data_IF_141785567958
#
_entry.id   IF_141785567958
#
_cell.length_a   1.000
_cell.length_b   1.000
_cell.length_c   1.000
_cell.angle_alpha   90.00
_cell.angle_beta   90.00
_cell.angle_gamma   90.00
#
_symmetry.space_group_name_H-M   'P 1'
#
loop_
_entity.id
_entity.type
_entity.pdbx_description
1 polymer ?
#
# COMPACT_ATOMS: atom_id res chain seq x y z
N UNK A 1 -20.60 32.12 -8.56
CA UNK A 1 -20.03 32.53 -9.65
C UNK A 1 -19.09 33.36 -9.89
N UNK A 2 -17.78 32.80 -9.77
CA UNK A 2 -16.24 33.55 -9.21
C UNK A 2 -15.84 33.96 -10.77
N UNK A 3 -15.55 35.08 -11.22
CA UNK A 3 -14.82 35.34 -12.73
C UNK A 3 -15.98 35.02 -14.06
N UNK A 4 -17.23 35.06 -14.08
CA UNK A 4 -18.25 34.72 -15.41
C UNK A 4 -17.38 33.85 -16.19
N UNK A 5 -17.12 33.07 -16.12
CA UNK A 5 -16.67 32.08 -17.10
C UNK A 5 -18.11 30.14 -16.90
N UNK A 6 -18.22 29.75 -17.36
CA UNK A 6 -19.79 29.12 -17.02
C UNK A 6 -18.95 28.10 -16.48
N UNK A 7 -19.40 27.64 -15.30
CA UNK A 7 -18.66 26.76 -14.65
C UNK A 7 -19.24 25.06 -15.28
N UNK A 8 -17.87 24.73 -15.05
CA UNK A 8 -17.69 23.11 -15.45
C UNK A 8 -17.87 22.24 -14.62
N UNK A 9 -18.27 21.40 -14.31
CA UNK A 9 -18.83 20.67 -13.17
C UNK A 9 -17.44 19.69 -12.85
N UNK A 10 -17.01 19.36 -12.18
CA UNK A 10 -15.56 18.78 -11.57
C UNK A 10 -15.61 17.24 -11.22
N UNK A 11 -15.33 16.33 -12.05
CA UNK A 11 -15.24 14.87 -12.03
C UNK A 11 -14.47 14.44 -10.43
N UNK A 12 -15.69 13.56 -10.18
CA UNK A 12 -14.93 13.07 -8.84
C UNK A 12 -15.24 11.82 -9.11
N UNK A 13 -14.23 11.13 -8.59
CA UNK A 13 -13.92 9.59 -9.03
C UNK A 13 -13.95 8.89 -7.47
N UNK A 14 -14.88 8.48 -6.88
CA UNK A 14 -14.38 7.57 -5.91
C UNK A 14 -16.22 6.72 -5.54
N UNK A 15 -16.04 6.35 -4.20
CA UNK A 15 -17.07 5.20 -3.12
C UNK A 15 -18.08 6.12 -3.74
N UNK A 16 -19.06 5.18 -3.66
CA UNK A 16 -20.83 5.60 -3.98
C UNK A 16 -21.02 6.58 -2.85
N UNK A 17 -20.25 6.08 -1.73
CA UNK A 17 -20.97 6.61 -0.17
C UNK A 17 -20.32 8.09 -0.09
N UNK A 18 -19.87 8.63 -0.65
CA UNK A 18 -19.16 10.04 -0.61
C UNK A 18 -20.03 11.11 -1.10
N UNK A 19 -21.08 10.41 -1.79
CA UNK A 19 -22.58 11.21 -2.24
C UNK A 19 -23.32 11.31 -0.58
N UNK A 20 -23.04 10.63 0.05
CA UNK A 20 -24.50 10.75 0.97
C UNK A 20 -24.34 12.01 2.09
N UNK A 21 -22.79 12.27 2.17
CA UNK A 21 -21.38 13.70 2.78
C UNK A 21 -22.39 14.54 1.99
N UNK A 22 -21.32 14.61 0.53
CA UNK A 22 -22.02 15.38 -0.62
C UNK A 22 -23.05 16.50 -0.65
N UNK A 23 -24.29 15.51 -0.25
CA UNK A 23 -25.89 15.82 -0.20
C UNK A 23 -25.61 16.27 0.75
N UNK A 24 -25.33 15.57 2.06
CA UNK A 24 -25.39 16.42 3.40
C UNK A 24 -25.06 17.81 3.34
N UNK A 25 -24.01 18.47 3.11
CA UNK A 25 -22.80 19.97 2.64
C UNK A 25 -23.75 20.52 2.08
N UNK A 26 -23.82 19.67 0.81
CA UNK A 26 -25.02 20.71 -0.40
C UNK A 26 -25.87 21.25 0.52
N UNK A 27 -27.07 20.27 1.59
CA UNK A 27 -28.27 21.08 2.02
C UNK A 27 -27.96 21.71 3.32
N UNK A 28 -26.84 21.67 3.93
CA UNK A 28 -26.90 22.36 4.97
C UNK A 28 -25.47 23.40 5.16
N UNK A 29 -24.82 23.69 4.41
CA UNK A 29 -23.59 24.39 3.93
C UNK A 29 -23.64 25.18 2.75
N UNK A 30 -23.45 24.70 1.68
CA UNK A 30 -23.39 25.21 0.30
C UNK A 30 -23.65 24.83 -0.86
N UNK A 31 -24.68 25.36 -2.04
CA UNK A 31 -25.13 24.44 -2.56
C UNK A 31 -23.79 24.03 -3.82
N UNK A 32 -23.24 22.67 -3.95
CA UNK A 32 -22.59 22.64 -4.66
C UNK A 32 -22.95 20.94 -5.37
N UNK A 33 -24.10 20.37 -5.51
CA UNK A 33 -24.04 18.90 -5.78
C UNK A 33 -24.51 19.22 -7.67
N UNK A 34 -24.42 20.50 -8.26
CA UNK A 34 -24.56 20.70 -9.66
C UNK A 34 -23.20 21.00 -10.36
N UNK A 35 -22.27 21.12 -9.27
CA UNK A 35 -20.81 21.33 -9.52
C UNK A 35 -20.15 19.91 -9.42
N UNK A 36 -20.55 18.83 -9.40
CA UNK A 36 -20.02 17.62 -9.12
C UNK A 36 -20.29 16.62 -10.31
N UNK A 37 -19.66 15.65 -11.20
CA UNK A 37 -20.11 14.69 -11.77
C UNK A 37 -19.43 13.52 -11.23
N UNK A 38 -20.22 12.60 -10.28
CA UNK A 38 -19.35 11.54 -9.47
C UNK A 38 -19.68 10.53 -10.46
N UNK A 39 -17.88 9.55 -10.82
CA UNK A 39 -17.90 8.51 -11.55
C UNK A 39 -17.15 7.40 -10.75
N UNK A 40 -18.86 6.27 -10.08
CA UNK A 40 -17.97 5.06 -9.10
C UNK A 40 -16.91 4.89 -9.57
N UNK A 41 -15.88 4.45 -8.42
CA UNK A 41 -14.49 4.19 -8.53
C UNK A 41 -14.94 2.37 -8.20
N UNK A 42 -15.80 1.88 -8.34
CA UNK A 42 -16.22 0.44 -8.43
C UNK A 42 -16.07 -0.12 -10.05
N UNK A 43 -16.59 0.95 -10.48
CA UNK A 43 -17.15 1.41 -12.39
C UNK A 43 -15.95 0.81 -13.05
N UNK A 44 -14.63 1.53 -12.37
CA UNK A 44 -13.22 1.43 -13.24
C UNK A 44 -12.62 0.48 -12.96
N UNK A 45 -13.05 -0.86 -12.35
CA UNK A 45 -12.31 -2.14 -12.14
C UNK A 45 -12.54 -2.78 -13.36
N UNK A 46 -11.77 -3.23 -13.81
CA UNK A 46 -11.41 -4.13 -15.04
C UNK A 46 -12.26 -5.60 -14.81
N UNK A 47 -12.95 -5.84 -15.62
CA UNK A 47 -13.81 -6.69 -15.89
C UNK A 47 -14.96 -7.00 -14.57
N UNK A 48 -15.05 -5.91 -14.02
CA UNK A 48 -16.25 -5.56 -13.23
C UNK A 48 -17.10 -5.23 -13.85
N UNK A 49 -18.57 -5.11 -13.28
CA UNK A 49 -20.13 -4.75 -14.04
C UNK A 49 -19.89 -3.75 -15.10
N UNK A 50 -20.84 -4.02 -15.99
CA UNK A 50 -20.52 -3.11 -17.08
C UNK A 50 -21.39 -1.45 -16.22
N UNK A 51 -21.01 -0.18 -16.49
CA UNK A 51 -21.47 1.28 -16.46
C UNK A 51 -22.88 1.68 -16.68
N UNK A 52 -23.00 2.15 -16.22
CA UNK A 52 -24.18 2.82 -16.40
C UNK A 52 -24.12 3.25 -17.31
N UNK A 53 -25.33 3.86 -18.50
CA UNK A 53 -25.12 4.87 -19.48
C UNK A 53 -24.15 6.48 -19.31
N UNK A 54 -25.12 6.89 -17.88
CA UNK A 54 -24.66 7.68 -17.59
C UNK A 54 -23.22 7.82 -16.92
N UNK A 55 -22.67 7.00 -16.44
CA UNK A 55 -21.59 6.89 -15.98
C UNK A 55 -20.31 6.46 -16.98
N UNK A 56 -21.24 5.75 -18.14
CA UNK A 56 -20.17 5.82 -19.43
C UNK A 56 -19.75 7.45 -20.21
N UNK A 57 -20.60 8.07 -20.11
CA UNK A 57 -20.65 9.77 -21.02
C UNK A 57 -19.58 10.37 -20.39
N UNK A 58 -19.89 10.34 -18.92
CA UNK A 58 -19.02 10.75 -17.92
C UNK A 58 -17.68 10.44 -17.86
N UNK A 59 -17.75 9.03 -18.39
CA UNK A 59 -15.99 8.78 -17.96
C UNK A 59 -15.19 8.71 -19.44
N UNK A 60 -16.34 9.01 -20.52
CA UNK A 60 -15.60 9.55 -21.40
C UNK A 60 -15.45 10.74 -22.01
N UNK A 61 -16.07 11.44 -21.32
CA UNK A 61 -15.52 13.15 -21.49
C UNK A 61 -15.07 13.54 -20.30
N UNK A 62 -14.72 12.80 -19.29
CA UNK A 62 -13.15 12.79 -18.66
C UNK A 62 -11.87 12.58 -19.01
N UNK A 63 -12.01 11.04 -19.88
CA UNK A 63 -10.52 11.03 -20.52
C UNK A 63 -10.32 12.27 -21.49
N UNK A 64 -11.40 12.30 -22.31
CA UNK A 64 -10.94 14.34 -23.53
C UNK A 64 -10.69 14.82 -22.62
N UNK A 65 -11.32 15.20 -21.74
CA UNK A 65 -10.99 16.60 -21.02
C UNK A 65 -9.14 16.49 -20.55
N UNK A 66 -8.84 15.35 -20.14
CA UNK A 66 -7.35 15.06 -19.23
C UNK A 66 -6.76 14.21 -20.02
N UNK A 67 -7.19 14.26 -21.79
CA UNK A 67 -5.96 13.63 -22.58
C UNK A 67 -5.84 12.13 -22.30
N UNK A 68 -6.49 11.61 -21.70
CA UNK A 68 -6.18 10.21 -20.77
C UNK A 68 -6.36 9.25 -21.67
N UNK A 69 -5.74 7.88 -21.90
CA UNK A 69 -6.23 6.98 -22.68
C UNK A 69 -7.13 6.00 -21.61
N UNK A 70 -6.28 5.64 -20.41
CA UNK A 70 -7.21 5.25 -19.23
C UNK A 70 -7.20 5.48 -18.25
N UNK A 71 -8.00 5.61 -17.51
CA UNK A 71 -8.03 5.53 -16.09
C UNK A 71 -8.76 4.09 -15.55
N UNK A 72 -8.44 3.49 -14.23
CA UNK A 72 -8.52 2.40 -14.03
C UNK A 72 -7.97 2.66 -11.96
N UNK A 73 -9.34 1.54 -11.45
CA UNK A 73 -9.36 1.46 -10.03
C UNK A 73 -8.89 0.07 -9.87
N UNK A 74 -8.80 -0.49 -8.86
CA UNK A 74 -8.42 -1.65 -7.58
C UNK A 74 -8.92 -1.46 -6.80
N UNK A 75 -9.56 -2.49 -6.39
CA UNK A 75 -9.90 -2.96 -4.45
C UNK A 75 -8.39 -2.72 -3.92
N UNK A 76 -8.13 -2.23 -2.50
CA UNK A 76 -6.64 -2.64 -1.80
C UNK A 76 -7.30 -2.36 -0.72
N UNK A 77 -6.34 -3.57 -0.03
CA UNK A 77 -6.45 -4.46 1.38
C UNK A 77 -6.40 -3.23 2.30
N UNK A 78 -7.56 -2.81 2.75
CA UNK A 78 -7.55 -1.38 3.91
C UNK A 78 -8.59 -1.35 4.40
N UNK A 79 -9.45 -0.06 4.24
CA UNK A 79 -10.71 -0.77 4.95
C UNK A 79 -12.01 -0.45 3.52
N UNK A 80 -13.18 -0.52 3.84
CA UNK A 80 -14.41 -1.38 2.59
C UNK A 80 -14.61 -0.15 1.95
N UNK A 81 -14.21 -0.29 0.74
CA UNK A 81 -14.43 0.76 -0.46
C UNK A 81 -13.24 1.24 -0.56
N UNK A 82 -12.12 1.23 0.02
CA UNK A 82 -10.40 1.34 -0.27
C UNK A 82 -9.83 1.65 -1.62
N UNK A 83 -9.50 1.88 -2.42
CA UNK A 83 -9.54 2.03 -3.92
C UNK A 83 -7.64 2.73 -4.24
N UNK A 84 -7.00 1.97 -4.69
CA UNK A 84 -6.03 2.28 -5.67
C UNK A 84 -6.46 2.90 -7.11
N UNK A 85 -6.03 3.65 -7.96
CA UNK A 85 -5.90 4.25 -9.04
C UNK A 85 -4.85 3.55 -10.24
N UNK A 86 -4.99 4.03 -10.83
CA UNK A 86 -4.00 4.05 -12.33
C UNK A 86 -4.63 5.03 -13.45
N UNK A 87 -3.00 5.99 -13.73
CA UNK A 87 -4.01 6.59 -14.85
C UNK A 87 -2.86 6.61 -16.25
N UNK A 88 -3.20 6.44 -17.41
CA UNK A 88 -2.83 6.42 -18.49
C UNK A 88 -2.68 7.41 -19.54
N UNK A 89 -1.46 8.46 -19.76
CA UNK A 89 -1.91 9.31 -20.77
C UNK A 89 -2.09 8.86 -22.51
N UNK A 90 -2.32 9.98 -23.08
CA UNK A 90 -2.34 9.77 -24.60
C UNK A 90 -1.09 9.74 -25.28
N UNK A 91 -0.03 10.66 -24.42
CA UNK A 91 1.38 10.40 -24.89
C UNK A 91 2.06 9.17 -24.27
N UNK A 92 1.59 8.64 -23.19
CA UNK A 92 2.01 6.91 -23.23
C UNK A 92 2.64 6.97 -21.67
N UNK A 93 2.70 7.95 -20.61
CA UNK A 93 3.42 7.65 -19.63
C UNK A 93 2.24 7.48 -18.96
N UNK A 94 2.49 6.44 -17.28
CA UNK A 94 1.22 5.92 -16.72
C UNK A 94 1.70 6.04 -14.97
N UNK A 95 1.08 7.25 -14.38
CA UNK A 95 1.28 7.51 -12.89
C UNK A 95 0.13 6.13 -11.86
N UNK A 96 0.45 5.92 -11.06
CA UNK A 96 -0.34 4.75 -10.18
C UNK A 96 -0.19 5.30 -8.51
N UNK A 97 -0.91 5.39 -7.84
CA UNK A 97 -1.61 5.76 -6.73
C UNK A 97 -1.95 4.61 -6.13
N UNK A 98 -1.40 4.29 -4.51
CA UNK A 98 -2.34 3.25 -3.87
C UNK A 98 -3.24 3.36 -3.37
N UNK A 99 -3.32 5.06 -2.49
CA UNK A 99 -4.06 5.42 -1.50
C UNK A 99 -3.56 4.14 -0.10
N UNK A 100 -4.26 3.74 0.97
CA UNK A 100 -3.64 3.30 1.91
C UNK A 100 -4.18 1.57 1.88
N UNK A 101 -3.47 1.00 1.85
CA UNK A 101 -3.50 -0.46 1.93
C UNK A 101 -2.14 -1.42 2.18
N UNK A 102 -2.32 -2.40 2.68
CA UNK A 102 -1.18 -3.22 2.65
C UNK A 102 -0.84 -4.02 1.42
N UNK A 103 -0.07 -4.51 0.78
CA UNK A 103 1.16 -5.07 0.07
C UNK A 103 -0.41 -5.98 -0.86
N UNK A 104 -0.72 -5.70 -2.18
CA UNK A 104 -1.93 -6.44 -2.78
C UNK A 104 -1.48 -6.36 -4.00
N UNK A 105 -2.03 -7.37 -4.75
CA UNK A 105 -1.29 -8.35 -6.30
C UNK A 105 -2.20 -7.59 -6.91
N UNK A 106 -3.18 -6.94 -6.77
CA UNK A 106 -3.92 -6.47 -7.66
C UNK A 106 -3.73 -5.09 -7.92
N UNK A 107 -2.72 -4.40 -6.89
CA UNK A 107 -2.28 -3.16 -7.38
C UNK A 107 -1.13 -3.49 -8.04
N UNK A 108 -0.54 -4.50 -8.00
CA UNK A 108 0.61 -4.84 -9.31
C UNK A 108 0.61 -4.68 -10.41
N UNK A 109 -0.96 -5.74 -10.82
CA UNK A 109 -1.02 -6.39 -11.90
C UNK A 109 -1.75 -5.16 -12.95
N UNK A 110 -2.96 -4.22 -12.21
CA UNK A 110 -3.26 -2.76 -12.69
C UNK A 110 -1.98 -2.00 -12.80
N UNK A 111 -0.68 -1.86 -11.81
CA UNK A 111 -0.05 -0.65 -12.00
C UNK A 111 1.03 -1.28 -13.44
N UNK A 112 0.81 -2.67 -13.32
CA UNK A 112 2.64 -3.11 -14.35
C UNK A 112 3.18 -2.04 -15.12
N UNK A 113 4.01 -2.11 -15.75
CA UNK A 113 4.77 -0.79 -15.89
C UNK A 113 4.46 0.66 -15.93
N UNK A 114 4.31 0.94 -14.62
CA UNK A 114 4.14 1.86 -14.55
C UNK A 114 5.05 2.99 -14.18
N UNK A 115 5.09 4.08 -15.20
CA UNK A 115 6.82 5.16 -15.41
C UNK A 115 7.06 5.91 -13.75
N UNK A 116 5.50 5.94 -12.62
CA UNK A 116 5.69 6.47 -11.12
C UNK A 116 4.66 5.67 -10.87
N UNK A 117 4.99 4.93 -9.71
CA UNK A 117 4.17 4.44 -8.56
C UNK A 117 4.19 5.36 -7.50
N UNK A 118 2.92 5.49 -7.00
CA UNK A 118 3.04 6.65 -5.76
C UNK A 118 2.50 5.85 -4.94
N UNK A 119 3.20 5.75 -3.50
CA UNK A 119 3.05 4.15 -2.56
C UNK A 119 2.77 4.69 -1.31
N UNK A 120 2.25 4.16 -0.88
CA UNK A 120 2.15 4.71 0.93
C UNK A 120 3.08 3.63 1.80
N UNK A 121 3.79 4.29 2.78
CA UNK A 121 4.86 3.60 3.13
C UNK A 121 4.75 4.24 5.41
N UNK A 122 3.46 3.92 5.38
CA UNK A 122 3.29 4.38 6.40
C UNK A 122 4.20 3.80 7.60
N UNK A 123 4.30 2.46 7.78
CA UNK A 123 4.84 1.98 8.74
C UNK A 123 6.72 1.76 8.60
N UNK A 124 7.73 1.56 9.83
CA UNK A 124 9.49 1.61 9.69
C UNK A 124 9.50 0.35 9.26
N UNK A 125 10.57 -0.30 8.68
CA UNK A 125 10.56 -2.36 8.76
C UNK A 125 11.02 -2.46 10.10
N UNK A 126 9.99 -3.62 10.66
CA UNK A 126 10.73 -4.48 11.69
C UNK A 126 9.46 -3.64 12.48
N UNK A 127 7.99 -3.34 11.56
CA UNK A 127 6.92 -2.60 12.50
C UNK A 127 5.78 -3.84 11.23
N UNK A 128 6.14 -5.04 11.06
CA UNK A 128 5.29 -5.48 10.33
C UNK A 128 4.19 -5.80 10.49
N UNK A 129 4.03 -6.50 11.82
CA UNK A 129 2.56 -6.99 12.41
C UNK A 129 1.56 -5.86 12.65
N UNK A 130 2.35 -5.12 13.26
CA UNK A 130 0.96 -3.66 13.33
C UNK A 130 0.64 -3.05 11.93
N UNK A 131 1.73 -3.15 10.62
CA UNK A 131 1.39 -2.84 10.02
C UNK A 131 0.67 -3.77 8.97
N UNK A 132 0.37 -4.80 9.27
CA UNK A 132 -0.86 -6.00 9.03
C UNK A 132 -2.21 -5.34 9.92
N UNK A 133 -2.49 -5.27 11.33
CA UNK A 133 -3.09 -4.82 12.41
C UNK A 133 -3.99 -3.86 11.30
N UNK A 134 -3.33 -2.75 11.64
CA UNK A 134 -3.70 -1.42 10.60
C UNK A 134 -3.87 -1.39 9.51
N UNK A 135 -3.49 -2.41 8.63
CA UNK A 135 -3.82 -2.76 7.04
C UNK A 135 -2.84 -1.54 6.16
N UNK A 136 -1.65 -1.60 6.67
CA UNK A 136 -0.79 -0.38 5.36
C UNK A 136 0.63 -1.32 5.56
N UNK A 137 0.85 -0.74 4.22
CA UNK A 137 2.84 -1.01 4.30
C UNK A 137 3.50 -0.52 5.23
N UNK A 138 4.66 -1.32 5.33
CA UNK A 138 5.92 -0.69 5.38
C UNK A 138 7.12 -0.56 4.70
N UNK A 139 8.20 0.23 4.35
CA UNK A 139 8.94 1.01 3.67
C UNK A 139 8.93 0.15 2.45
N UNK A 140 9.73 -1.07 3.21
CA UNK A 140 10.79 -2.44 2.29
C UNK A 140 9.06 -3.02 1.25
N UNK A 141 8.29 -3.27 1.68
CA UNK A 141 6.37 -3.64 1.15
C UNK A 141 6.54 -3.09 0.39
N UNK A 142 6.51 -1.67 0.58
CA UNK A 142 5.95 -0.51 -0.35
C UNK A 142 6.63 -0.61 -2.07
N UNK A 143 8.38 -0.80 -1.61
CA UNK A 143 9.19 -0.99 -2.37
C UNK A 143 9.49 -2.03 -3.18
N UNK A 144 8.97 -3.27 -2.47
CA UNK A 144 8.55 -4.69 -3.05
C UNK A 144 7.29 -4.43 -4.08
N UNK A 145 6.44 -4.08 -3.65
CA UNK A 145 5.25 -3.90 -4.52
C UNK A 145 5.92 -2.95 -5.84
N UNK A 146 6.18 -1.88 -5.41
CA UNK A 146 6.60 -1.36 -6.86
C UNK A 146 7.77 -1.80 -7.65
N UNK A 147 8.58 -3.03 -7.12
CA UNK A 147 9.79 -4.17 -7.91
C UNK A 147 8.67 -4.72 -8.69
N UNK A 148 7.78 -5.33 -7.77
CA UNK A 148 6.81 -6.01 -8.71
C UNK A 148 5.90 -5.71 -9.61
N UNK A 149 5.86 -4.55 -9.64
CA UNK A 149 5.09 -3.92 -10.69
C UNK A 149 5.85 -3.67 -12.21
N UNK A 150 7.20 -3.71 -11.78
CA UNK A 150 8.10 -3.01 -12.79
C UNK A 150 7.91 -1.53 -13.09
N UNK A 151 7.64 -0.69 -11.75
CA UNK A 151 7.76 0.58 -12.10
C UNK A 151 9.17 1.11 -12.30
N UNK A 152 9.04 2.16 -13.51
CA UNK A 152 10.25 2.57 -13.59
C UNK A 152 10.87 3.74 -12.11
N UNK A 153 10.14 4.05 -11.54
CA UNK A 153 10.40 4.96 -10.55
C UNK A 153 8.91 4.57 -9.21
N UNK A 154 9.83 4.45 -7.92
CA UNK A 154 8.43 4.75 -6.56
C UNK A 154 8.93 6.10 -6.43
N UNK A 155 7.59 6.33 -5.57
CA UNK A 155 8.17 7.91 -4.67
C UNK A 155 6.89 7.11 -3.94
N UNK A 156 7.82 7.03 -2.59
CA UNK A 156 6.93 6.90 -1.04
C UNK A 156 6.52 8.45 -0.48
N UNK A 157 5.01 7.80 -0.14
CA UNK A 157 4.33 8.85 0.54
C UNK A 157 3.56 8.15 1.82
N UNK A 158 3.05 9.30 2.59
CA UNK A 158 1.95 8.31 3.92
C UNK A 158 2.88 8.31 4.48
N UNK A 159 3.56 8.87 5.00
CA UNK A 159 4.83 8.55 6.42
C UNK A 159 4.05 9.02 7.58
N UNK A 160 3.58 8.11 8.49
CA UNK A 160 2.98 8.10 9.84
C UNK A 160 3.99 9.50 10.37
N UNK A 161 3.24 10.34 10.91
CA UNK A 161 3.29 11.62 11.54
C UNK A 161 4.34 11.28 13.00
N UNK A 162 4.16 9.98 13.53
CA UNK A 162 4.77 9.71 14.83
C UNK A 162 6.26 8.98 15.02
N UNK A 163 6.19 8.64 13.45
CA UNK A 163 7.97 8.22 12.99
C UNK A 163 8.37 8.91 12.64
N UNK A 164 9.62 9.51 12.09
CA UNK A 164 10.13 10.02 11.94
C UNK A 164 10.05 10.60 9.76
N UNK A 165 10.78 11.86 9.98
CA UNK A 165 10.44 12.84 8.75
C UNK A 165 11.39 11.89 7.31
N UNK A 166 12.00 10.88 7.76
CA UNK A 166 12.88 10.29 7.01
C UNK A 166 12.97 8.83 7.44
N UNK A 167 12.53 8.19 6.84
CA UNK A 167 12.65 6.42 6.88
C UNK A 167 13.70 5.90 6.84
N UNK A 168 14.22 4.70 7.71
CA UNK A 168 15.57 4.38 7.71
C UNK A 168 15.53 3.72 6.32
N UNK A 169 16.98 3.69 5.98
CA UNK A 169 17.29 3.41 4.29
C UNK A 169 18.15 2.24 4.72
N UNK A 170 17.71 1.58 4.34
CA UNK A 170 18.77 -0.33 3.83
C UNK A 170 19.66 0.46 2.41
N UNK A 171 20.71 -0.16 2.56
CA UNK A 171 21.79 0.19 1.22
C UNK A 171 20.83 -0.35 -0.15
N UNK A 172 19.89 -0.55 0.15
CA UNK A 172 19.17 -2.17 -1.18
C UNK A 172 18.17 -0.68 -2.02
N UNK A 173 18.15 0.55 -1.29
CA UNK A 173 17.41 1.56 -1.88
C UNK A 173 17.68 1.52 -3.43
N UNK A 174 17.39 0.90 -4.94
CA UNK A 174 17.56 1.57 -5.87
C UNK A 174 18.12 2.67 -6.10
N UNK A 175 18.18 2.79 -7.67
CA UNK A 175 18.41 4.19 -8.58
C UNK A 175 17.16 4.35 -8.77
N UNK A 176 15.85 3.55 -8.48
CA UNK A 176 14.23 4.14 -8.83
C UNK A 176 13.44 4.54 -7.60
N UNK A 177 13.87 4.88 -6.18
CA UNK A 177 13.45 5.27 -4.96
C UNK A 177 13.35 6.61 -4.91
N UNK A 178 12.09 7.37 -4.54
CA UNK A 178 12.45 8.57 -3.90
C UNK A 178 11.17 8.56 -2.83
N UNK A 179 11.73 9.93 -1.91
CA UNK A 179 10.70 9.91 -1.22
C UNK A 179 9.60 11.63 -1.28
N UNK A 180 8.74 11.52 -0.71
CA UNK A 180 7.96 12.96 -1.00
C UNK A 180 7.99 13.78 0.41
N UNK A 181 7.99 14.69 0.21
CA UNK A 181 8.05 15.97 1.25
C UNK A 181 6.90 16.89 0.89
N UNK A 182 6.03 17.42 2.09
CA UNK A 182 5.25 18.38 2.05
C UNK A 182 5.81 19.30 1.14
N UNK A 183 4.59 19.82 0.17
CA UNK A 183 4.96 21.02 -1.05
C UNK A 183 6.24 20.71 -1.90
N UNK A 184 6.59 19.15 -1.77
CA UNK A 184 7.20 19.24 -2.85
C UNK A 184 6.48 19.35 -4.51
N UNK A 185 7.37 19.19 -5.56
CA UNK A 185 6.94 19.08 -6.88
C UNK A 185 7.86 19.03 -7.65
N UNK A 186 7.70 17.65 -8.18
CA UNK A 186 8.37 16.68 -9.23
C UNK A 186 8.42 16.60 -10.61
N UNK A 187 9.21 16.69 -11.75
CA UNK A 187 8.65 16.77 -12.71
C UNK A 187 9.30 15.48 -13.18
N UNK A 188 8.72 14.71 -13.79
CA UNK A 188 8.45 13.08 -14.62
C UNK A 188 10.00 12.63 -15.01
N UNK A 189 10.33 13.85 -15.82
CA UNK A 189 11.46 13.70 -16.95
C UNK A 189 13.13 14.08 -15.66
N UNK A 190 12.55 14.33 -14.16
CA UNK A 190 14.06 14.30 -13.30
C UNK A 190 13.64 13.20 -12.64
N UNK A 191 13.15 12.28 -12.55
CA UNK A 191 12.54 11.23 -11.47
C UNK A 191 14.52 10.25 -11.17
N UNK A 192 14.95 10.49 -12.05
CA UNK A 192 16.62 10.08 -11.60
C UNK A 192 17.52 10.44 -11.26
N UNK A 193 16.82 11.81 -10.59
CA UNK A 193 18.03 12.69 -10.18
C UNK A 193 17.60 12.52 -8.55
N UNK A 194 16.63 11.60 -8.20
CA UNK A 194 16.18 11.78 -6.92
C UNK A 194 17.65 11.05 -6.00
N UNK A 195 17.12 9.59 -6.18
CA UNK A 195 18.59 8.91 -5.68
C UNK A 195 19.42 9.76 -5.46
N UNK A 196 20.02 11.04 -5.61
CA UNK A 196 21.00 12.06 -5.87
C UNK A 196 21.29 12.72 -4.45
N UNK A 197 19.91 12.96 -4.13
CA UNK A 197 19.76 13.84 -3.09
C UNK A 197 19.26 12.88 -1.54
N UNK A 198 19.66 12.22 -1.57
CA UNK A 198 19.79 11.00 -0.69
C UNK A 198 20.90 11.02 0.32
N UNK A 199 22.04 11.36 -0.18
CA UNK A 199 23.31 11.93 1.11
C UNK A 199 22.68 13.16 1.60
N UNK A 200 22.63 14.35 1.02
CA UNK A 200 21.99 15.56 1.21
C UNK A 200 20.88 15.39 2.36
N UNK A 201 19.68 14.74 2.47
CA UNK A 201 18.97 14.87 2.61
C UNK A 201 19.08 13.54 4.51
N UNK A 202 20.18 12.79 4.29
CA UNK A 202 20.88 12.04 5.40
C UNK A 202 21.65 12.96 6.15
N UNK A 203 22.15 14.23 5.47
CA UNK A 203 22.65 15.00 6.61
C UNK A 203 21.60 15.45 7.66
N UNK A 204 20.66 16.43 6.15
CA UNK A 204 19.57 17.48 6.48
C UNK A 204 18.95 16.67 8.17
N UNK A 205 18.87 15.53 8.09
CA UNK A 205 17.69 15.16 8.97
C UNK A 205 18.77 14.58 9.67
N UNK A 206 19.75 14.08 9.93
CA UNK A 206 20.78 12.94 10.91
C UNK A 206 20.41 12.97 12.30
N UNK A 207 20.24 13.73 12.99
CA UNK A 207 19.46 14.17 14.34
C UNK A 207 18.15 13.14 14.06
N UNK A 208 17.29 13.36 13.51
CA UNK A 208 15.86 12.55 13.13
C UNK A 208 16.11 11.08 12.94
N UNK A 209 17.25 10.35 12.31
CA UNK A 209 17.76 9.50 11.61
C UNK A 209 17.63 8.63 12.89
N UNK A 210 18.71 9.47 13.74
CA UNK A 210 19.81 8.52 15.31
C UNK A 210 18.77 8.39 16.19
N UNK A 211 17.47 9.07 16.16
CA UNK A 211 16.26 9.09 17.38
C UNK A 211 15.57 7.77 16.91
N UNK A 212 15.00 7.19 15.03
CA UNK A 212 15.25 6.24 15.21
C UNK A 212 15.74 4.66 15.05
N UNK A 213 16.84 4.60 15.00
CA UNK A 213 17.81 3.62 15.07
C UNK A 213 17.84 3.21 16.50
N UNK A 214 17.84 4.58 17.41
CA UNK A 214 17.82 4.30 18.84
C UNK A 214 16.31 3.88 19.44
N UNK A 215 15.29 4.19 18.68
CA UNK A 215 14.09 3.65 19.14
C UNK A 215 13.73 1.85 18.39
N UNK A 216 14.44 1.58 17.19
CA UNK A 216 14.47 0.25 16.44
C UNK A 216 15.03 -0.46 17.70
N UNK A 217 16.26 0.12 18.01
CA UNK A 217 17.22 -0.94 19.02
C UNK A 217 16.21 -1.37 20.44
N UNK A 218 15.64 -0.40 20.75
CA UNK A 218 14.66 -0.50 22.07
C UNK A 218 13.69 -1.22 21.69
N UNK A 219 13.51 -1.58 20.50
CA UNK A 219 12.11 -2.35 20.06
C UNK A 219 12.55 -3.66 19.82
N UNK A 220 13.46 -3.76 18.85
CA UNK A 220 13.83 -5.13 18.89
C UNK A 220 15.31 -5.64 20.48
N UNK A 221 15.50 -5.11 20.99
CA UNK A 221 15.79 -5.37 22.70
C UNK A 221 13.93 -6.31 23.68
N UNK A 222 13.05 -5.32 23.17
CA UNK A 222 12.03 -5.81 24.18
C UNK A 222 11.59 -6.74 23.35
N UNK A 223 10.81 -7.13 22.12
CA UNK A 223 11.27 -7.98 21.75
C UNK A 223 11.85 -9.59 21.95
N UNK A 224 13.23 -9.40 21.92
CA UNK A 224 14.28 -10.45 22.43
C UNK A 224 13.79 -11.04 23.42
N UNK A 225 13.68 -9.84 24.46
CA UNK A 225 13.56 -10.01 25.72
C UNK A 225 11.80 -11.19 25.81
N UNK A 226 10.85 -10.45 24.97
CA UNK A 226 9.46 -11.53 25.38
C UNK A 226 9.44 -12.54 24.39
N UNK A 227 10.50 -12.56 23.51
CA UNK A 227 10.74 -14.18 22.91
C UNK A 227 11.04 -15.37 23.97
N UNK A 228 12.61 -14.86 24.44
CA UNK A 228 12.96 -15.91 25.80
C UNK A 228 11.99 -15.66 26.78
N UNK A 229 11.66 -15.10 27.26
CA UNK A 229 10.43 -15.38 28.10
C UNK A 229 9.53 -16.53 27.73
N UNK A 230 8.38 -16.05 26.63
CA UNK A 230 8.26 -17.29 25.80
C UNK A 230 8.63 -18.73 25.85
N UNK A 231 9.78 -18.53 25.21
CA UNK A 231 10.58 -20.25 25.21
C UNK A 231 11.11 -20.32 26.84
N UNK A 232 11.09 -19.21 27.66
CA UNK A 232 11.17 -19.95 28.85
C UNK A 232 10.00 -20.77 29.73
N UNK A 233 8.87 -19.98 29.60
CA UNK A 233 7.33 -20.52 30.11
C UNK A 233 7.38 -21.48 28.84
N UNK A 234 7.51 -21.88 28.08
CA UNK A 234 7.34 -23.41 27.31
C UNK A 234 8.34 -24.33 27.50
N UNK A 235 9.69 -24.21 28.12
CA UNK A 235 10.13 -25.07 28.62
C UNK A 235 9.76 -25.47 30.02
N UNK A 236 9.19 -24.83 30.70
CA UNK A 236 8.70 -24.96 32.11
C UNK A 236 7.37 -25.65 32.40
N UNK A 237 6.48 -25.47 30.67
CA UNK A 237 5.58 -26.58 30.53
C UNK A 237 5.42 -27.56 29.82
N UNK A 238 6.66 -28.42 29.68
CA UNK A 238 7.26 -28.93 28.93
C UNK A 238 7.04 -30.65 29.54
N UNK A 239 5.59 -31.51 29.73
CA UNK A 239 5.46 -32.55 29.65
C UNK A 239 6.38 -33.24 29.14
N UNK A 240 7.40 -33.67 29.78
CA UNK A 240 8.40 -34.62 28.45
C UNK A 240 7.44 -35.94 28.86
N UNK A 241 6.69 -36.24 27.99
CA UNK A 241 6.16 -37.69 28.10
C UNK A 241 7.30 -38.73 27.11
N UNK A 242 8.06 -39.38 28.05
CA UNK A 242 9.28 -40.10 27.83
C UNK A 242 8.43 -41.21 26.38
N UNK A 243 9.14 -41.83 25.43
CA UNK A 243 8.48 -42.72 24.81
C UNK A 243 8.55 -43.90 25.86
N UNK A 244 7.84 -44.81 26.37
CA UNK A 244 7.95 -45.72 27.02
C UNK A 244 8.41 -46.95 26.23
N UNK A 245 9.44 -47.58 26.35
CA UNK A 245 10.25 -48.92 25.66
C UNK A 245 8.81 -50.07 25.75
N UNK A 246 8.88 -49.94 24.35
CA UNK A 246 8.41 -51.65 24.54
C UNK A 246 9.39 -52.46 24.35
N UNK A 247 9.29 -53.77 24.68
CA UNK A 247 9.62 -55.00 25.52
C UNK A 247 9.23 -55.71 24.22
N UNK A 248 10.08 -56.12 23.15
CA UNK A 248 9.11 -57.22 21.95
C UNK A 248 9.17 -58.62 22.43
N UNK A 249 7.45 -58.73 23.01
CA UNK A 249 7.20 -60.16 22.80
C UNK A 249 5.85 -61.09 22.74
N UNK A 250 6.61 -61.50 21.24
CA UNK A 250 5.45 -62.66 21.06
C UNK A 250 4.56 -62.63 19.20
N UNK A 251 5.97 -63.42 18.37
CA UNK A 251 5.32 -63.80 17.25
C UNK A 251 6.20 -64.99 17.27
N UNK A 252 6.32 -65.83 18.32
CA UNK A 252 6.32 -67.65 17.70
C UNK A 252 5.40 -68.29 18.18
N UNK A 253 4.46 -68.60 17.48
CA UNK A 253 4.15 -70.39 17.23
C UNK A 253 2.83 -70.23 16.32
N UNK A 254 3.23 -70.31 15.14
CA UNK A 254 2.88 -71.37 14.17
C UNK A 254 3.52 -71.96 13.31
N UNK A 255 3.90 -72.93 13.13
CA UNK A 255 3.81 -74.16 12.18
C UNK A 255 4.78 -75.64 13.17
N UNK A 256 3.62 -76.36 13.34
CA UNK A 256 4.40 -77.85 12.71
C UNK A 256 3.43 -78.73 13.23
N UNK A 257 2.62 -79.74 12.36
CA UNK A 257 2.11 -80.91 12.40
C UNK A 257 0.70 -81.37 12.10
N UNK A 258 0.46 -81.99 11.03
CA UNK A 258 1.01 -82.94 9.89
C UNK A 258 0.78 -83.15 8.88
N UNK A 259 0.99 -84.03 7.56
CA UNK A 259 0.79 -84.30 6.47
C UNK A 259 0.30 -83.17 5.12
#
# INVERSE_FOLDING_TARGET
VALGKPVTPVSVIGPTLLMTWLNQYNSHCQEIIHHINLIPAKSLIDECEVPSPKTKRLLASFLEDYQLRKFQTCLVRHCRNAFACSVVHQSGWKVVFSGDTMPCDALVQMGKDASLLIHEATLEDGLEEEAMEKTHSTTSQAIGVGMKMNADFIMLNHFSQRYAKLPLFSGDFSEKVGISFDHMRVNLNNLKTFPKLVSPLKVLFAEDLEEMEERKEKRELRQTRETESQFNDSESTGNIKRPLEEVPQAAINKRLKAN
#
